data_IF_044417675450
#
_entry.id   IF_044417675450
#
_cell.length_a   1.000
_cell.length_b   1.000
_cell.length_c   1.000
_cell.angle_alpha   90.00
_cell.angle_beta   90.00
_cell.angle_gamma   90.00
#
_symmetry.space_group_name_H-M   'P 1'
#
loop_
_entity.id
_entity.type
_entity.pdbx_description
1 polymer ?
#
# COMPACT_ATOMS: atom_id res chain seq x y z
N UNK A 1 -14.19 -2.67 13.50
CA UNK A 1 -13.86 -1.42 12.14
C UNK A 1 -12.47 -1.41 12.17
N UNK A 2 -11.96 -1.63 10.48
CA UNK A 2 -10.99 -1.09 10.33
C UNK A 2 -9.93 0.39 10.51
N UNK A 3 -10.57 0.87 11.11
CA UNK A 3 -10.17 2.40 11.34
C UNK A 3 -9.22 1.79 12.73
N UNK A 4 -9.90 1.57 13.29
CA UNK A 4 -9.26 0.98 14.79
C UNK A 4 -7.84 0.79 14.88
N UNK A 5 -7.64 -0.72 13.42
CA UNK A 5 -6.25 -1.42 13.95
C UNK A 5 -4.98 -0.23 12.24
N UNK A 6 -5.42 0.54 11.97
CA UNK A 6 -4.51 1.84 11.16
C UNK A 6 -3.79 2.37 12.40
N UNK A 7 -4.98 3.06 13.61
CA UNK A 7 -3.91 3.81 14.44
C UNK A 7 -3.52 2.68 15.31
N UNK A 8 -3.55 1.68 15.54
CA UNK A 8 -2.51 0.49 16.44
C UNK A 8 -1.16 0.36 15.73
N UNK A 9 -1.34 0.43 14.57
CA UNK A 9 0.12 0.84 13.79
C UNK A 9 1.15 1.90 13.85
N UNK A 10 0.42 3.00 13.88
CA UNK A 10 1.10 4.29 13.83
C UNK A 10 1.07 4.77 12.67
N UNK A 11 0.13 4.57 11.50
CA UNK A 11 -0.15 4.77 10.06
C UNK A 11 -1.05 5.70 10.36
N UNK A 12 -0.20 7.44 9.47
CA UNK A 12 -1.29 8.34 9.47
C UNK A 12 -2.54 8.03 8.56
N UNK A 13 -3.44 9.18 8.75
CA UNK A 13 -4.47 8.86 7.29
C UNK A 13 -3.82 9.72 6.26
N UNK A 14 -2.59 10.70 6.32
CA UNK A 14 -2.38 11.41 5.17
C UNK A 14 -1.75 10.33 4.75
N UNK A 15 -0.91 8.79 4.95
CA UNK A 15 0.18 7.81 4.97
C UNK A 15 -0.65 7.17 3.75
N UNK A 16 -1.60 6.74 4.54
CA UNK A 16 -2.93 5.84 3.58
C UNK A 16 -3.55 6.68 2.29
N UNK A 17 -3.75 7.49 2.16
CA UNK A 17 -4.25 8.74 1.22
C UNK A 17 -3.23 8.86 0.08
N UNK A 18 -1.52 9.17 0.82
CA UNK A 18 -0.72 8.88 -0.36
C UNK A 18 -0.75 7.90 -0.76
N UNK A 19 -0.50 6.73 0.17
CA UNK A 19 -0.33 5.57 -0.92
C UNK A 19 -1.05 5.16 -1.78
N UNK A 20 -2.45 5.62 -1.54
CA UNK A 20 -3.67 5.29 -2.92
C UNK A 20 -4.12 6.91 -4.34
N UNK A 21 -3.64 7.45 -3.43
CA UNK A 21 -3.94 8.09 -4.42
C UNK A 21 -2.13 8.54 -5.38
N UNK A 22 -0.87 8.79 -4.90
CA UNK A 22 0.66 8.46 -5.58
C UNK A 22 1.21 7.60 -4.80
N UNK A 23 0.98 6.20 -5.67
CA UNK A 23 1.96 5.28 -4.56
C UNK A 23 2.93 5.24 -5.50
N UNK A 24 4.51 4.54 -4.86
CA UNK A 24 5.53 4.40 -5.37
C UNK A 24 5.54 2.84 -6.38
N UNK A 25 4.43 2.07 -5.57
CA UNK A 25 4.34 1.20 -6.80
C UNK A 25 3.02 0.70 -6.14
N UNK A 26 2.62 0.31 -7.81
CA UNK A 26 1.38 -0.85 -7.33
C UNK A 26 1.77 -2.19 -7.94
N UNK A 27 1.44 -3.37 -6.99
CA UNK A 27 1.90 -4.72 -7.55
C UNK A 27 0.09 -5.27 -7.75
N UNK A 28 0.82 -6.32 -8.82
CA UNK A 28 -0.68 -6.98 -9.56
C UNK A 28 -1.54 -7.50 -8.95
N UNK A 29 -2.78 -7.78 -8.98
CA UNK A 29 -3.95 -7.98 -8.35
C UNK A 29 -3.39 -9.70 -7.90
N UNK A 30 -3.70 -9.98 -7.38
CA UNK A 30 -3.05 -11.91 -6.64
C UNK A 30 -4.85 -12.39 -6.02
N UNK A 31 -5.37 -13.46 -6.36
CA UNK A 31 -6.10 -14.01 -5.92
C UNK A 31 -5.46 -15.42 -5.21
N UNK A 32 -6.33 -16.01 -3.84
CA UNK A 32 -5.42 -16.41 -3.19
C UNK A 32 -6.29 -17.78 -3.07
N UNK A 33 -6.57 -18.91 -2.48
CA UNK A 33 -6.88 -19.93 -3.19
C UNK A 33 -8.59 -20.00 -2.57
N UNK A 34 -9.09 -19.12 -2.09
CA UNK A 34 -10.48 -19.17 -1.44
C UNK A 34 -10.77 -18.29 -2.37
N UNK A 35 -10.16 -17.64 -3.74
CA UNK A 35 -10.87 -16.52 -4.67
C UNK A 35 -10.70 -15.34 -4.03
N UNK A 36 -10.46 -15.31 -2.67
CA UNK A 36 -10.10 -13.29 -2.48
C UNK A 36 -9.04 -12.79 -3.41
N UNK A 37 -9.92 -11.74 -4.45
CA UNK A 37 -8.72 -10.96 -4.76
C UNK A 37 -7.96 -9.60 -3.94
N UNK A 38 -7.02 -9.34 -4.00
CA UNK A 38 -6.01 -8.51 -3.31
C UNK A 38 -5.07 -7.76 -4.20
N UNK A 39 -5.24 -6.51 -3.67
CA UNK A 39 -4.14 -5.23 -4.87
C UNK A 39 -3.51 -4.66 -3.72
N UNK A 40 -2.31 -4.43 -3.95
CA UNK A 40 -0.76 -3.72 -2.78
C UNK A 40 -0.43 -2.21 -3.42
N UNK A 41 -0.70 -1.28 -2.91
CA UNK A 41 -0.20 -0.02 -3.06
C UNK A 41 0.68 0.27 -1.73
N UNK A 42 2.04 0.84 -2.68
CA UNK A 42 2.82 0.83 -1.69
C UNK A 42 3.26 2.56 -1.60
N UNK A 43 2.97 3.52 -0.55
CA UNK A 43 3.14 4.47 -0.28
C UNK A 43 4.72 5.24 0.07
N UNK A 44 5.07 6.38 0.81
CA UNK A 44 6.01 6.28 1.62
C UNK A 44 5.97 5.46 2.17
N UNK A 45 5.03 6.24 3.50
CA UNK A 45 5.12 5.61 4.67
C UNK A 45 4.38 4.49 4.82
N UNK A 46 3.15 4.38 4.27
CA UNK A 46 1.94 3.27 4.46
C UNK A 46 1.86 2.22 3.13
N UNK A 47 1.66 0.93 3.17
CA UNK A 47 1.21 0.14 2.50
C UNK A 47 -0.22 -0.24 2.56
N UNK A 48 -1.11 -0.03 1.50
CA UNK A 48 -2.51 -0.17 1.69
C UNK A 48 -3.06 -1.61 0.47
N UNK A 49 -3.73 -2.56 1.37
CA UNK A 49 -3.95 -3.74 0.66
C UNK A 49 -5.93 -3.47 0.25
N UNK A 50 -5.93 -3.58 -0.39
CA UNK A 50 -7.77 -3.39 -0.90
C UNK A 50 -8.12 -4.80 -1.61
N UNK A 51 -9.42 -4.80 -1.49
CA UNK A 51 -9.89 -6.12 -2.35
C UNK A 51 -10.48 -5.55 -3.55
N UNK A 52 -9.94 -5.46 -4.83
CA UNK A 52 -10.03 -4.67 -6.40
C UNK A 52 -11.56 -4.89 -6.48
N UNK A 53 -12.11 -5.57 -5.83
CA UNK A 53 -13.50 -6.21 -6.21
C UNK A 53 -14.55 -5.20 -5.57
N UNK A 54 -14.73 -5.25 -4.51
CA UNK A 54 -15.46 -4.50 -3.82
C UNK A 54 -15.15 -3.30 -2.99
N UNK A 55 -13.81 -2.37 -3.66
CA UNK A 55 -12.97 -1.10 -3.24
C UNK A 55 -12.42 -1.60 -1.93
N UNK A 56 -12.76 -2.30 -0.78
CA UNK A 56 -12.53 -2.14 0.28
C UNK A 56 -11.19 -2.50 1.32
N UNK A 57 -10.53 -1.43 2.25
CA UNK A 57 -9.18 -2.03 2.92
C UNK A 57 -9.37 -2.76 3.43
N UNK A 58 -8.52 -3.71 2.90
CA UNK A 58 -8.10 -5.35 3.41
C UNK A 58 -7.01 -5.32 5.09
N UNK A 59 -6.01 -4.40 4.52
CA UNK A 59 -5.01 -4.19 5.66
C UNK A 59 -4.42 -2.95 5.45
N UNK A 60 -3.83 -2.31 6.41
CA UNK A 60 -2.57 -1.11 6.04
C UNK A 60 -1.48 -1.49 7.31
N UNK A 61 0.02 -1.40 6.32
CA UNK A 61 1.21 -1.63 6.66
C UNK A 61 1.85 -0.30 6.84
N UNK A 62 2.55 -0.05 7.45
CA UNK A 62 3.82 0.98 7.57
C UNK A 62 4.84 0.67 6.34
N UNK A 63 5.45 1.67 5.39
CA UNK A 63 6.56 1.00 4.89
C UNK A 63 7.69 1.20 5.32
N UNK A 64 8.37 0.15 5.02
CA UNK A 64 9.94 0.46 5.60
C UNK A 64 10.72 1.07 5.11
N UNK A 65 12.06 2.22 5.83
CA UNK A 65 13.01 3.08 4.91
C UNK A 65 13.17 2.22 4.09
N UNK A 66 13.95 0.63 4.43
CA UNK A 66 14.77 0.29 3.59
C UNK A 66 13.93 0.04 2.01
N UNK A 67 12.81 -0.41 2.36
CA UNK A 67 11.91 -0.68 0.81
C UNK A 67 11.76 1.06 0.31
N UNK A 68 11.30 2.20 1.22
CA UNK A 68 10.85 3.27 0.55
C UNK A 68 12.06 3.60 -0.82
N UNK A 69 13.21 3.49 -0.11
CA UNK A 69 14.93 4.01 -0.59
C UNK A 69 14.89 2.82 -1.70
N UNK A 70 14.63 1.55 -1.86
CA UNK A 70 14.53 0.90 -3.22
C UNK A 70 13.94 1.19 -4.28
N UNK A 71 12.32 1.45 -3.86
CA UNK A 71 11.46 1.83 -4.66
C UNK A 71 11.64 3.20 -5.33
N UNK A 72 12.05 4.23 -4.25
CA UNK A 72 12.38 6.04 -4.71
C UNK A 72 13.37 5.60 -6.14
N UNK A 73 14.43 4.82 -5.54
CA UNK A 73 15.47 5.02 -6.25
C UNK A 73 14.84 4.36 -8.01
N UNK A 74 14.81 2.95 -7.77
CA UNK A 74 13.82 2.97 -9.03
C UNK A 74 12.84 3.32 -9.71
N UNK A 75 12.24 4.24 -9.01
CA UNK A 75 11.59 5.35 -9.72
C UNK A 75 12.40 6.61 -10.98
N UNK A 76 13.03 7.22 -9.56
CA UNK A 76 13.84 7.92 -9.99
C UNK A 76 15.10 7.44 -11.32
N UNK A 77 15.69 6.50 -11.57
CA UNK A 77 16.31 5.58 -12.81
C UNK A 77 15.52 5.56 -13.66
N UNK A 78 14.28 5.00 -13.71
CA UNK A 78 13.44 5.39 -15.05
C UNK A 78 13.20 6.51 -15.66
N UNK A 79 13.03 7.79 -14.68
CA UNK A 79 13.02 9.16 -15.31
C UNK A 79 14.25 9.61 -16.30
N UNK A 80 15.19 8.77 -16.03
CA UNK A 80 16.64 9.61 -16.46
C UNK A 80 16.97 8.62 -18.08
#
# INVERSE_FOLDING_TARGET
MLYRRSIERGVSREAILDALETPLKIEEIRIDHLERSSQRFIGKKAEVVINPDTQQIISVNPTSTKKFEKLNNELLNVEN
#
